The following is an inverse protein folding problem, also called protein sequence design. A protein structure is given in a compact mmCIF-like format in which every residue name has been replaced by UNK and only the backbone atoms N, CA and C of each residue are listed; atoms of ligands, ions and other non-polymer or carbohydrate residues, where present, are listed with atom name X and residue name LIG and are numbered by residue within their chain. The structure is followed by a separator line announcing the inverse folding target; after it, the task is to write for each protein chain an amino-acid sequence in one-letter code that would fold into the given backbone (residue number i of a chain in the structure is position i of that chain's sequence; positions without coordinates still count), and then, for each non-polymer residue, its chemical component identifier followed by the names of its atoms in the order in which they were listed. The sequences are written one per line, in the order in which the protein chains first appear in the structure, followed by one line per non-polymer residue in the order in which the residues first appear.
data_IF_019922561706
#
_entry.id   IF_019922561706
#
_cell.length_a   1.000
_cell.length_b   1.000
_cell.length_c   1.000
_cell.angle_alpha   90.00
_cell.angle_beta   90.00
_cell.angle_gamma   90.00
#
_symmetry.space_group_name_H-M   'P 1'
#
loop_
_entity.id
_entity.type
_entity.pdbx_description
1 polymer ?
#
# COMPACT_ATOMS: atom_id res chain seq x y z
N UNK A 1 -7.08 -23.57 -6.40
CA UNK A 1 -5.93 -22.30 -6.11
C UNK A 1 -6.03 -21.38 -6.68
N UNK A 2 -5.46 -20.42 -5.98
CA UNK A 2 -5.36 -18.79 -5.61
C UNK A 2 -4.13 -18.73 -6.84
N UNK A 3 -4.57 -18.04 -8.02
CA UNK A 3 -3.89 -17.54 -9.06
C UNK A 3 -2.46 -16.40 -8.78
N UNK A 4 -3.01 -16.06 -7.84
CA UNK A 4 -1.69 -14.81 -6.54
C UNK A 4 -2.76 -13.02 -6.88
N UNK A 5 -1.42 -12.61 -6.34
CA UNK A 5 -1.84 -11.14 -6.08
C UNK A 5 -0.43 -10.48 -6.83
N UNK A 6 -0.38 -9.42 -6.97
CA UNK A 6 0.48 -8.53 -7.43
C UNK A 6 0.19 -7.06 -7.49
N UNK A 7 0.92 -6.14 -6.76
CA UNK A 7 1.12 -4.79 -5.97
C UNK A 7 2.13 -4.17 -6.61
N UNK A 8 1.93 -3.26 -6.78
CA UNK A 8 2.88 -1.91 -7.17
C UNK A 8 2.34 -0.64 -6.21
N UNK A 9 3.42 0.05 -5.33
CA UNK A 9 3.38 1.05 -4.88
C UNK A 9 4.69 1.90 -5.22
N UNK A 10 4.58 3.38 -5.46
CA UNK A 10 5.45 4.70 -5.57
C UNK A 10 5.27 5.57 -4.96
N UNK A 11 6.36 6.31 -4.41
CA UNK A 11 6.15 7.27 -3.64
C UNK A 11 6.05 8.50 -4.67
N UNK A 12 5.05 9.49 -4.23
CA UNK A 12 4.65 10.21 -4.99
C UNK A 12 5.83 11.74 -4.35
N UNK A 13 5.10 12.18 -3.21
CA UNK A 13 5.22 13.36 -2.58
C UNK A 13 5.41 13.55 -1.10
N UNK A 14 5.96 14.40 -0.20
CA UNK A 14 5.36 14.19 1.02
C UNK A 14 4.83 15.62 1.50
N UNK A 15 3.53 15.43 1.99
CA UNK A 15 2.95 16.62 2.34
C UNK A 15 2.53 16.59 3.62
N UNK A 16 2.92 18.11 4.19
CA UNK A 16 2.68 18.16 5.78
C UNK A 16 3.08 17.27 6.67
N UNK A 17 3.97 16.51 6.32
CA UNK A 17 5.12 15.32 7.14
C UNK A 17 4.52 14.28 6.89
N UNK A 18 3.24 13.91 5.95
CA UNK A 18 3.07 12.86 5.60
C UNK A 18 3.23 12.55 4.26
N UNK A 19 3.85 10.84 4.18
CA UNK A 19 4.08 10.54 2.53
C UNK A 19 3.10 10.24 2.37
N UNK A 20 3.09 10.41 0.78
CA UNK A 20 2.06 10.33 -0.04
C UNK A 20 2.69 9.27 -1.20
N UNK A 21 1.87 8.13 -1.18
CA UNK A 21 2.17 6.88 -1.67
C UNK A 21 0.98 6.64 -2.64
N UNK A 22 1.33 6.46 -4.09
CA UNK A 22 0.60 5.68 -4.72
C UNK A 22 0.80 4.09 -5.09
N UNK A 23 -0.45 4.11 -5.66
CA UNK A 23 -0.77 2.26 -5.62
C UNK A 23 -1.12 1.54 -6.28
N UNK A 24 -1.16 0.83 -6.95
CA UNK A 24 -2.18 0.02 -7.84
C UNK A 24 -2.02 -1.72 -7.89
N UNK A 25 -2.54 -2.57 -8.61
CA UNK A 25 -2.32 -4.19 -8.66
C UNK A 25 -3.24 -4.85 -9.24
N UNK A 26 -2.88 -6.04 -9.24
CA UNK A 26 -4.32 -7.15 -9.76
C UNK A 26 -4.38 -8.73 -8.66
N UNK A 27 -5.11 -8.50 -9.16
CA UNK A 27 -5.61 -10.05 -8.21
C UNK A 27 -5.95 -10.67 -9.52
N UNK A 28 -5.23 -11.44 -9.84
CA UNK A 28 -4.98 -12.91 -10.92
C UNK A 28 -6.50 -13.72 -10.53
N UNK A 29 -6.88 -13.70 -9.33
CA UNK A 29 -8.01 -14.42 -8.94
C UNK A 29 -9.61 -13.46 -9.23
N UNK A 30 -9.38 -12.56 -9.92
CA UNK A 30 -10.43 -11.60 -10.74
C UNK A 30 -10.62 -11.50 -11.81
N UNK A 31 -11.86 -11.23 -12.85
CA UNK A 31 -11.37 -10.73 -14.29
C UNK A 31 -11.18 -9.26 -13.73
N UNK A 32 -9.80 -9.16 -14.12
CA UNK A 32 -9.49 -7.33 -14.67
C UNK A 32 -9.03 -7.55 -15.89
N UNK A 33 -9.02 -6.25 -16.46
CA UNK A 33 -8.65 -5.65 -17.72
C UNK A 33 -6.97 -5.77 -17.15
N UNK A 34 -6.13 -6.56 -18.30
CA UNK A 34 -4.68 -6.67 -18.17
C UNK A 34 -3.72 -4.89 -17.45
N UNK A 35 -4.79 -3.71 -18.64
CA UNK A 35 -3.79 -2.33 -18.37
C UNK A 35 -4.34 -1.96 -17.10
N UNK A 36 -5.28 -2.14 -16.30
CA UNK A 36 -5.04 -1.65 -14.73
C UNK A 36 -4.31 -2.16 -13.94
N UNK A 37 -3.20 -2.59 -13.92
CA UNK A 37 -1.86 -2.97 -13.12
C UNK A 37 -1.59 -1.62 -12.70
N UNK A 38 -0.72 -0.89 -13.73
CA UNK A 38 -0.03 0.14 -13.22
C UNK A 38 -0.81 1.77 -13.14
N UNK A 39 -1.92 1.51 -12.93
CA UNK A 39 -2.65 2.79 -12.90
C UNK A 39 -2.37 3.81 -12.16
N UNK A 40 -1.62 3.23 -10.74
CA UNK A 40 -1.31 3.94 -9.70
C UNK A 40 -2.82 4.89 -9.19
N UNK A 41 -3.98 4.48 -9.30
CA UNK A 41 -5.26 5.24 -9.18
C UNK A 41 -5.31 5.22 -7.73
N UNK A 42 -4.60 4.13 -6.73
CA UNK A 42 -4.81 4.23 -5.32
C UNK A 42 -4.26 5.11 -4.54
N UNK A 43 -4.20 5.56 -3.58
CA UNK A 43 -3.34 6.79 -2.81
C UNK A 43 -3.55 6.71 -1.13
N UNK A 44 -2.33 6.39 -0.96
CA UNK A 44 -2.21 5.97 0.60
C UNK A 44 -1.32 6.96 0.96
N UNK A 45 -1.66 7.80 2.39
CA UNK A 45 -1.02 8.38 3.56
C UNK A 45 -0.15 7.78 4.24
N UNK A 46 1.08 8.43 4.69
CA UNK A 46 1.55 7.90 5.95
C UNK A 46 2.30 8.52 6.67
N UNK A 47 2.10 8.78 8.00
CA UNK A 47 2.92 10.11 8.47
C UNK A 47 4.39 9.16 8.83
N UNK A 48 5.52 10.18 8.35
CA UNK A 48 6.57 9.70 8.10
C UNK A 48 7.21 9.30 9.59
N UNK A 49 6.84 10.06 10.30
CA UNK A 49 7.19 9.69 12.49
C UNK A 49 7.02 8.03 12.59
N UNK A 50 6.11 7.78 11.73
CA UNK A 50 5.85 6.37 11.59
C UNK A 50 6.37 5.06 11.30
N UNK A 51 7.31 5.75 10.00
CA UNK A 51 8.39 4.80 9.51
C UNK A 51 9.16 4.02 10.70
N UNK A 52 9.49 5.18 11.76
CA UNK A 52 10.13 4.66 12.85
C UNK A 52 9.81 3.72 13.82
N UNK A 53 8.62 3.39 13.79
CA UNK A 53 7.67 2.95 14.86
C UNK A 53 7.74 0.92 14.62
N UNK A 54 7.73 0.60 15.34
CA UNK A 54 8.00 -1.17 15.03
C UNK A 54 6.51 -1.58 14.10
N UNK A 55 5.65 -1.09 14.58
CA UNK A 55 4.38 -1.47 14.49
C UNK A 55 3.61 -0.52 13.73
N UNK A 56 3.15 -1.41 12.39
CA UNK A 56 1.73 -0.28 11.37
C UNK A 56 0.42 -0.54 11.74
N UNK A 57 0.65 -1.68 12.29
CA UNK A 57 -0.78 -1.73 12.75
C UNK A 57 -1.69 -1.04 13.96
N UNK A 58 -0.47 -0.41 14.89
CA UNK A 58 -1.10 0.57 15.69
C UNK A 58 -1.19 1.98 14.84
N UNK A 59 -0.08 2.37 14.39
CA UNK A 59 -0.63 3.07 13.30
C UNK A 59 -1.83 3.44 12.62
N UNK A 60 -1.93 2.21 11.42
CA UNK A 60 -3.45 2.15 11.15
C UNK A 60 -4.88 2.26 12.11
N UNK A 61 -4.69 1.81 13.12
CA UNK A 61 -5.37 1.98 14.70
C UNK A 61 -5.99 3.62 15.34
N UNK A 62 -4.81 4.16 15.10
CA UNK A 62 -4.63 5.82 15.32
C UNK A 62 -4.68 6.43 14.08
N UNK A 63 -5.10 6.11 13.02
CA UNK A 63 -5.43 6.82 11.90
C UNK A 63 -4.56 7.51 11.66
N UNK A 64 -2.66 7.35 11.58
CA UNK A 64 -1.56 7.89 11.09
C UNK A 64 -1.36 7.68 10.07
N UNK A 65 -1.94 6.06 9.47
CA UNK A 65 -1.73 5.73 8.39
C UNK A 65 -3.42 5.59 7.75
N UNK A 66 -3.65 6.16 6.59
CA UNK A 66 -4.79 5.75 5.41
C UNK A 66 -5.05 6.02 4.21
N UNK A 67 -5.90 5.30 4.12
CA UNK A 67 -6.21 5.38 2.78
C UNK A 67 -6.61 6.21 2.00
N UNK A 68 -6.49 7.18 1.14
CA UNK A 68 -6.74 8.34 0.89
C UNK A 68 -7.88 8.18 -0.63
N UNK A 69 -7.45 7.16 -1.17
CA UNK A 69 -8.27 6.89 -2.61
C UNK A 69 -8.01 5.17 -2.91
N UNK A 70 -9.05 4.07 -2.68
CA UNK A 70 -8.90 2.55 -2.89
C UNK A 70 -8.72 2.54 -4.55
N UNK A 71 -7.70 1.89 -5.07
CA UNK A 71 -7.33 1.01 -6.43
C UNK A 71 -8.12 0.87 -6.82
N UNK A 72 -8.65 0.92 -8.14
CA UNK A 72 -9.97 0.22 -9.02
C UNK A 72 -9.76 -1.40 -8.48
N UNK A 73 -8.57 -1.90 -8.28
CA UNK A 73 -8.73 -3.45 -7.84
C UNK A 73 -8.51 -3.37 -6.46
N UNK A 74 -8.86 -2.95 -5.57
CA UNK A 74 -9.16 -2.59 -4.37
C UNK A 74 -9.73 -4.01 -3.80
N UNK A 75 -9.25 -5.23 -3.22
CA UNK A 75 -9.52 -6.13 -2.60
C UNK A 75 -9.71 -6.35 -1.14
N UNK A 76 -10.77 -5.67 -0.95
CA UNK A 76 -11.56 -5.70 0.31
C UNK A 76 -11.82 -7.19 1.22
N UNK A 77 -11.12 -7.89 1.37
CA UNK A 77 -10.88 -9.08 2.10
C UNK A 77 -11.40 -9.28 3.59
N UNK A 78 -11.44 -7.98 4.37
CA UNK A 78 -11.58 -8.29 5.73
C UNK A 78 -12.55 -7.02 5.78
N UNK A 79 -13.71 -7.85 6.10
CA UNK A 79 -15.17 -6.98 6.81
C UNK A 79 -14.74 -5.78 7.37
N UNK A 80 -13.92 -5.85 8.72
CA UNK A 80 -13.60 -5.42 9.42
C UNK A 80 -12.32 -4.21 9.46
N UNK A 81 -11.51 -4.70 8.45
CA UNK A 81 -10.71 -3.59 8.41
C UNK A 81 -10.63 -2.42 7.06
N UNK A 82 -10.84 -1.21 7.33
CA UNK A 82 -10.78 -0.53 6.29
C UNK A 82 -9.60 -0.59 5.44
N UNK A 83 -9.03 -1.36 5.15
CA UNK A 83 -7.99 -1.63 4.90
C UNK A 83 -7.55 -2.59 3.36
N UNK A 84 -7.92 -2.18 1.91
CA UNK A 84 -7.97 -2.81 0.78
C UNK A 84 -6.41 -3.57 0.82
N UNK A 85 -6.43 -5.47 0.76
CA UNK A 85 -5.51 -6.15 1.16
C UNK A 85 -4.37 -5.50 0.08
N UNK A 86 -3.79 -5.16 -1.26
CA UNK A 86 -3.11 -4.37 -1.66
C UNK A 86 -2.19 -3.34 -0.91
N UNK A 87 -2.88 -2.58 -0.25
CA UNK A 87 -2.85 -1.48 0.20
C UNK A 87 -1.86 -1.71 1.56
N UNK A 88 -2.61 -3.00 2.27
CA UNK A 88 -2.06 -3.22 3.62
C UNK A 88 -0.55 -3.98 2.97
N UNK A 89 -0.65 -5.02 2.29
CA UNK A 89 0.51 -5.44 1.68
C UNK A 89 1.45 -4.74 0.97
N UNK A 90 1.40 -3.14 0.09
CA UNK A 90 2.64 -2.22 -0.37
C UNK A 90 2.76 -1.60 1.28
N UNK A 91 1.99 -1.26 2.55
CA UNK A 91 2.60 -0.63 3.18
C UNK A 91 3.31 -1.47 4.08
N UNK A 92 2.96 -2.45 4.47
CA UNK A 92 4.08 -4.08 4.95
C UNK A 92 5.63 -3.74 4.25
N UNK A 93 5.53 -3.70 2.77
CA UNK A 93 6.59 -3.42 2.13
C UNK A 93 7.67 -2.34 2.52
N UNK A 94 7.05 -1.19 2.25
CA UNK A 94 7.60 0.26 2.48
C UNK A 94 7.87 0.36 3.75
N UNK A 95 7.70 -0.77 5.11
CA UNK A 95 8.27 -0.60 6.35
C UNK A 95 9.49 -1.53 6.39
N UNK A 96 9.25 -2.70 5.79
CA UNK A 96 10.21 -3.77 6.03
C UNK A 96 11.52 -3.16 4.90
N UNK A 97 11.59 -2.04 3.84
CA UNK A 97 12.26 -1.82 2.47
C UNK A 97 13.21 -0.37 3.88
N UNK A 98 12.11 0.09 3.97
CA UNK A 98 12.71 1.14 5.27
C UNK A 98 13.51 0.88 6.27
N UNK A 99 12.89 -0.47 6.90
CA UNK A 99 13.55 -0.74 7.91
C UNK A 99 15.28 -1.32 7.45
N UNK A 100 15.07 -1.93 6.78
CA UNK A 100 16.10 -2.47 5.70
C UNK A 100 17.41 -1.51 5.01
N UNK A 101 16.88 -0.46 4.71
CA UNK A 101 17.60 0.79 4.23
C UNK A 101 17.68 1.86 4.64
N UNK A 102 17.26 1.94 5.93
CA UNK A 102 17.30 3.59 6.81
C UNK A 102 16.21 4.81 5.42
N UNK A 103 16.26 4.81 4.25
CA UNK A 103 15.45 5.79 3.25
C UNK A 103 14.55 5.42 2.94
N UNK A 104 13.53 6.10 2.90
CA UNK A 104 12.17 6.46 1.58
C UNK A 104 12.22 5.60 0.45
N UNK A 105 11.59 4.27 0.69
CA UNK A 105 11.70 3.82 -0.65
C UNK A 105 10.63 4.10 -1.61
N UNK A 106 11.17 4.69 -2.67
CA UNK A 106 10.71 5.47 -3.69
C UNK A 106 9.47 4.73 -4.97
N UNK A 107 9.79 3.12 -4.72
CA UNK A 107 9.12 2.08 -5.54
C UNK A 107 8.98 1.09 -4.68
N UNK A 108 7.83 0.73 -4.70
CA UNK A 108 7.88 -1.04 -3.70
C UNK A 108 6.88 -1.58 -4.53
N UNK A 109 7.50 -3.47 -4.52
CA UNK A 109 6.59 -3.94 -5.61
C UNK A 109 6.45 -5.50 -5.06
N UNK A 110 5.23 -6.25 -5.16
CA UNK A 110 4.79 -7.64 -4.40
C UNK A 110 4.41 -8.24 -4.91
N UNK A 111 4.75 -9.75 -5.44
CA UNK A 111 3.89 -11.30 -5.87
C UNK A 111 4.20 -12.14 -4.64
N UNK A 112 2.53 -12.17 -4.85
CA UNK A 112 2.45 -13.47 -3.97
C UNK A 112 1.13 -14.58 -4.22
#
# INVERSE_FOLDING_TARGET
MSLGFIGYGRYKEEREGCLIYEYSGENWNAPCDKDDCLLYDGVISIEKNVLYEDSYAKAIQDGRIKIIKECKNAFNRFKDIKFDYLALRIIIHIFNDYKQSGEIPQKVSFIQ
#
